data_IF_472897480164
#
_entry.id   IF_472897480164
#
_cell.length_a   1.000
_cell.length_b   1.000
_cell.length_c   1.000
_cell.angle_alpha   90.00
_cell.angle_beta   90.00
_cell.angle_gamma   90.00
#
_symmetry.space_group_name_H-M   'P 1'
#
loop_
_entity.id
_entity.type
_entity.pdbx_description
1 polymer ?
2 polymer ?
3 polymer ?
4 non-polymer ?
5 water ?
#
loop_
_entity_poly.entity_id
_entity_poly.type
_entity_poly.pdbx_seq_one_letter_code
_entity_poly.pdbx_strand_id
2 'polydeoxyribonucleotide' '(DC)(DT)(DG)(DA)(DT)(DG)(DA)(DG)(DT)(DC)(DA)(DG)(DC)(DA)(DC)' ?
3 'polydeoxyribonucleotide' '(DG)(DT)(DG)(DC)(DT)(DG)(DA)(DC)(DT)(DC)(DA)(DT)(DC)(DA)(DG)' ?
#
# COMPACT_ATOMS: atom_id res chain seq x y z
N UNK A 3 -25.82 36.62 20.68
CA UNK A 3 -25.59 35.19 20.12
C UNK A 3 -24.65 34.36 21.12
N UNK A 4 -24.12 33.17 20.74
CA UNK A 4 -23.29 32.37 21.68
C UNK A 4 -22.28 31.31 21.08
N UNK A 5 -21.63 30.53 21.96
CA UNK A 5 -20.65 29.47 21.62
C UNK A 5 -19.23 29.71 22.17
N UNK A 6 -18.47 28.68 22.62
CA UNK A 6 -17.05 28.77 23.16
C UNK A 6 -16.20 27.88 22.24
N UNK A 7 -15.14 28.44 21.61
CA UNK A 7 -14.39 27.68 20.61
C UNK A 7 -13.07 26.97 20.89
N UNK A 8 -13.15 25.62 20.81
CA UNK A 8 -12.08 24.63 20.99
C UNK A 8 -11.07 24.59 19.84
N UNK A 9 -10.28 23.50 19.76
CA UNK A 9 -9.26 23.28 18.72
C UNK A 9 -9.33 21.81 18.34
N UNK A 10 -8.99 21.51 17.08
CA UNK A 10 -9.00 20.14 16.58
C UNK A 10 -8.40 19.14 17.59
N UNK A 11 -7.10 19.26 17.86
CA UNK A 11 -6.48 18.35 18.82
C UNK A 11 -7.31 18.15 20.07
N UNK A 12 -7.75 19.26 20.68
CA UNK A 12 -8.56 19.19 21.88
C UNK A 12 -9.79 18.34 21.66
N UNK A 13 -10.63 18.79 20.72
CA UNK A 13 -11.86 18.08 20.39
C UNK A 13 -11.69 16.59 20.08
N UNK A 14 -10.61 16.21 19.40
CA UNK A 14 -10.42 14.80 19.06
C UNK A 14 -9.96 13.98 20.26
N UNK A 15 -9.02 14.52 21.02
CA UNK A 15 -8.47 13.83 22.19
C UNK A 15 -9.42 13.86 23.36
N UNK A 16 -10.17 14.96 23.45
CA UNK A 16 -11.16 15.14 24.51
C UNK A 16 -11.87 13.79 24.72
N UNK A 17 -12.40 13.56 25.92
CA UNK A 17 -13.10 12.31 26.21
C UNK A 17 -14.60 12.54 26.25
N UNK A 18 -15.35 11.46 26.05
CA UNK A 18 -16.81 11.51 26.04
C UNK A 18 -17.46 12.32 27.15
N UNK A 19 -16.91 12.26 28.36
CA UNK A 19 -17.54 13.02 29.45
C UNK A 19 -17.11 14.47 29.41
N UNK A 20 -15.87 14.71 28.99
CA UNK A 20 -15.38 16.07 28.89
C UNK A 20 -16.21 16.74 27.81
N UNK A 21 -16.35 16.04 26.69
CA UNK A 21 -17.12 16.55 25.57
C UNK A 21 -18.49 16.98 26.05
N UNK A 22 -19.16 16.09 26.78
CA UNK A 22 -20.50 16.41 27.24
C UNK A 22 -20.61 17.65 28.14
N UNK A 23 -19.52 18.00 28.85
CA UNK A 23 -19.54 19.20 29.69
C UNK A 23 -19.40 20.40 28.76
N UNK A 24 -18.46 20.30 27.82
CA UNK A 24 -18.20 21.34 26.84
C UNK A 24 -19.42 21.58 25.96
N UNK A 25 -20.47 20.80 26.21
CA UNK A 25 -21.70 20.90 25.45
C UNK A 25 -22.69 21.86 26.08
N UNK A 26 -22.71 21.88 27.41
CA UNK A 26 -23.62 22.74 28.18
C UNK A 26 -23.52 24.19 27.72
N UNK A 27 -24.65 24.76 27.33
CA UNK A 27 -24.66 26.12 26.84
C UNK A 27 -24.85 26.15 25.33
N UNK A 28 -24.09 25.30 24.62
CA UNK A 28 -24.15 25.16 23.16
C UNK A 28 -25.55 24.96 22.56
N UNK A 29 -25.90 25.76 21.57
CA UNK A 29 -27.22 25.63 20.93
C UNK A 29 -27.29 24.24 20.31
N UNK A 30 -28.49 23.73 20.08
CA UNK A 30 -28.62 22.40 19.48
C UNK A 30 -27.80 22.29 18.20
N UNK A 31 -28.07 23.19 17.27
CA UNK A 31 -27.35 23.22 16.01
C UNK A 31 -25.87 23.24 16.27
N UNK A 32 -25.48 23.97 17.28
CA UNK A 32 -24.07 24.09 17.64
C UNK A 32 -23.53 22.73 18.09
N UNK A 33 -24.37 21.97 18.79
CA UNK A 33 -23.99 20.64 19.28
C UNK A 33 -23.68 19.74 18.08
N UNK A 34 -24.63 19.72 17.17
CA UNK A 34 -24.55 18.97 15.93
C UNK A 34 -23.23 19.24 15.20
N UNK A 35 -22.98 20.47 14.80
CA UNK A 35 -21.74 20.81 14.11
C UNK A 35 -20.57 20.27 14.89
N UNK A 36 -20.55 20.56 16.18
CA UNK A 36 -19.46 20.12 17.05
C UNK A 36 -19.26 18.61 16.99
N UNK A 37 -20.33 17.83 17.20
CA UNK A 37 -20.22 16.37 17.16
C UNK A 37 -19.74 15.86 15.80
N UNK A 38 -20.21 16.51 14.73
CA UNK A 38 -19.83 16.15 13.37
C UNK A 38 -18.37 16.47 13.14
N UNK A 39 -17.96 17.67 13.52
CA UNK A 39 -16.56 18.06 13.38
C UNK A 39 -15.68 17.03 14.12
N UNK A 40 -16.14 16.56 15.26
CA UNK A 40 -15.37 15.59 16.03
C UNK A 40 -15.22 14.33 15.19
N UNK A 41 -16.31 13.86 14.62
CA UNK A 41 -16.30 12.66 13.80
C UNK A 41 -15.36 12.83 12.60
N UNK A 42 -15.52 13.96 11.91
CA UNK A 42 -14.68 14.21 10.78
C UNK A 42 -13.22 14.11 11.20
N UNK A 43 -12.92 14.69 12.35
CA UNK A 43 -11.56 14.67 12.91
C UNK A 43 -11.14 13.23 13.24
N UNK A 44 -12.07 12.45 13.75
CA UNK A 44 -11.82 11.06 14.09
C UNK A 44 -11.54 10.29 12.84
N UNK A 45 -12.31 10.56 11.79
CA UNK A 45 -12.09 9.84 10.53
C UNK A 45 -10.71 10.17 9.99
N UNK A 46 -10.28 11.42 10.20
CA UNK A 46 -8.99 11.84 9.74
C UNK A 46 -7.91 10.89 10.27
N UNK A 47 -8.05 10.51 11.54
CA UNK A 47 -7.08 9.61 12.14
C UNK A 47 -7.19 8.23 11.56
N UNK A 48 -8.41 7.69 11.54
CA UNK A 48 -8.65 6.37 11.00
C UNK A 48 -7.98 6.27 9.66
N UNK A 49 -8.09 7.33 8.88
CA UNK A 49 -7.51 7.37 7.53
C UNK A 49 -6.00 7.34 7.62
N UNK A 50 -5.46 8.05 8.60
CA UNK A 50 -4.03 8.10 8.81
C UNK A 50 -3.52 6.71 9.19
N UNK A 51 -4.16 6.10 10.19
CA UNK A 51 -3.77 4.77 10.65
C UNK A 51 -3.79 3.84 9.48
N UNK A 52 -4.78 4.06 8.64
CA UNK A 52 -4.95 3.23 7.48
C UNK A 52 -3.77 3.35 6.51
N UNK A 53 -3.32 4.57 6.24
CA UNK A 53 -2.20 4.80 5.33
C UNK A 53 -0.99 4.06 5.90
N UNK A 54 -0.73 4.32 7.17
CA UNK A 54 0.35 3.70 7.93
C UNK A 54 0.28 2.20 7.70
N UNK A 55 -0.73 1.56 8.28
CA UNK A 55 -0.91 0.12 8.14
C UNK A 55 -0.55 -0.40 6.75
N UNK A 56 -0.74 0.41 5.71
CA UNK A 56 -0.38 -0.01 4.36
C UNK A 56 1.13 -0.10 4.25
N UNK A 57 1.81 0.97 4.69
CA UNK A 57 3.27 1.04 4.67
C UNK A 57 3.81 -0.08 5.52
N UNK A 58 3.31 -0.15 6.75
CA UNK A 58 3.71 -1.18 7.67
C UNK A 58 3.73 -2.50 6.92
N UNK A 59 2.56 -2.95 6.50
CA UNK A 59 2.46 -4.21 5.79
C UNK A 59 3.27 -4.32 4.52
N UNK A 60 3.65 -3.21 3.91
CA UNK A 60 4.44 -3.36 2.70
C UNK A 60 5.91 -3.67 3.02
N UNK A 61 6.49 -2.94 3.97
CA UNK A 61 7.86 -3.18 4.38
C UNK A 61 7.85 -4.65 4.80
N UNK A 62 7.00 -4.99 5.77
CA UNK A 62 6.88 -6.36 6.25
C UNK A 62 6.92 -7.41 5.16
N UNK A 63 6.46 -7.10 3.96
CA UNK A 63 6.50 -8.11 2.91
C UNK A 63 7.90 -8.24 2.38
N UNK A 64 8.59 -7.12 2.29
CA UNK A 64 9.96 -7.10 1.80
C UNK A 64 10.89 -7.66 2.87
N UNK A 65 10.79 -7.12 4.09
CA UNK A 65 11.60 -7.59 5.21
C UNK A 65 11.30 -9.07 5.47
N UNK A 66 10.64 -9.72 4.51
CA UNK A 66 10.30 -11.14 4.60
C UNK A 66 10.89 -11.83 3.39
N UNK A 67 11.02 -11.10 2.30
CA UNK A 67 11.64 -11.66 1.11
C UNK A 67 13.13 -11.37 1.32
N UNK A 68 13.39 -10.59 2.37
CA UNK A 68 14.75 -10.22 2.76
C UNK A 68 15.28 -11.33 3.66
N UNK A 69 14.37 -12.14 4.17
CA UNK A 69 14.73 -13.27 5.02
C UNK A 69 14.58 -14.55 4.21
N UNK A 70 14.38 -14.41 2.90
CA UNK A 70 14.25 -15.57 2.03
C UNK A 70 15.30 -15.48 0.93
N UNK A 71 15.88 -14.30 0.77
CA UNK A 71 16.92 -14.08 -0.22
C UNK A 71 18.25 -14.25 0.53
N UNK A 72 18.19 -14.06 1.84
CA UNK A 72 19.35 -14.20 2.70
C UNK A 72 19.32 -15.61 3.30
N UNK A 73 18.21 -16.31 3.09
CA UNK A 73 18.08 -17.66 3.60
C UNK A 73 18.30 -18.65 2.46
N UNK A 74 18.16 -18.20 1.22
CA UNK A 74 18.40 -19.07 0.08
C UNK A 74 19.92 -19.01 -0.17
N UNK A 75 20.58 -18.11 0.57
CA UNK A 75 22.02 -17.88 0.50
C UNK A 75 22.81 -18.62 1.59
N UNK A 76 22.23 -18.72 2.78
CA UNK A 76 22.89 -19.44 3.86
C UNK A 76 22.73 -20.93 3.54
N UNK A 77 21.93 -21.21 2.52
CA UNK A 77 21.67 -22.57 2.05
C UNK A 77 22.23 -22.82 0.63
N UNK A 78 22.61 -21.74 -0.05
CA UNK A 78 23.22 -21.89 -1.37
C UNK A 78 24.73 -22.06 -1.11
N UNK A 79 25.17 -21.56 0.06
CA UNK A 79 26.56 -21.66 0.50
C UNK A 79 26.75 -22.98 1.27
N UNK A 80 25.70 -23.44 1.95
CA UNK A 80 25.75 -24.71 2.66
C UNK A 80 25.67 -25.77 1.55
N UNK A 81 25.54 -25.27 0.32
CA UNK A 81 25.47 -26.08 -0.89
C UNK A 81 26.91 -26.17 -1.46
N UNK A 82 27.81 -25.34 -0.91
CA UNK A 82 29.22 -25.32 -1.30
C UNK A 82 29.92 -26.39 -0.45
N UNK A 83 29.24 -26.81 0.62
CA UNK A 83 29.79 -27.82 1.52
C UNK A 83 29.67 -29.21 0.91
N UNK A 84 28.91 -29.31 -0.18
CA UNK A 84 28.71 -30.58 -0.86
C UNK A 84 29.93 -30.94 -1.72
N UNK A 85 30.55 -29.92 -2.30
CA UNK A 85 31.73 -30.12 -3.14
C UNK A 85 32.82 -30.87 -2.38
N UNK A 86 32.97 -30.55 -1.10
CA UNK A 86 33.97 -31.20 -0.26
C UNK A 86 33.49 -32.54 0.26
N UNK A 87 32.19 -32.66 0.53
CA UNK A 87 31.62 -33.91 1.06
C UNK A 87 31.03 -34.87 0.02
N UNK A 88 31.44 -34.73 -1.23
CA UNK A 88 30.96 -35.62 -2.30
C UNK A 88 32.10 -35.82 -3.31
N UNK A 89 33.25 -35.23 -2.99
CA UNK A 89 34.45 -35.34 -3.84
C UNK A 89 35.62 -35.92 -3.03
N UNK A 90 35.64 -35.62 -1.73
CA UNK A 90 36.68 -36.09 -0.82
C UNK A 90 36.30 -37.36 -0.05
N UNK A 91 35.03 -37.75 -0.14
CA UNK A 91 34.57 -38.96 0.54
C UNK A 91 33.89 -39.92 -0.44
N UNK A 92 33.94 -39.60 -1.73
CA UNK A 92 33.34 -40.45 -2.78
C UNK A 92 34.38 -40.83 -3.85
N UNK A 93 35.64 -40.97 -3.41
CA UNK A 93 36.79 -41.36 -4.24
C UNK A 93 37.42 -42.44 -3.35
N UNK A 94 36.57 -42.89 -2.42
CA UNK A 94 36.84 -43.92 -1.40
C UNK A 94 35.67 -44.98 -1.35
N UNK A 95 35.20 -45.38 -2.56
CA UNK A 95 34.11 -46.43 -2.77
C UNK A 95 33.42 -46.19 -4.15
N UNK B 4 -18.05 21.59 -33.12
CA UNK B 4 -18.36 21.88 -31.69
C UNK B 4 -19.56 21.06 -31.16
N UNK B 5 -20.64 21.77 -30.82
CA UNK B 5 -21.83 21.13 -30.30
C UNK B 5 -22.37 21.91 -29.11
N UNK B 6 -22.80 21.20 -28.07
CA UNK B 6 -23.33 21.81 -26.84
C UNK B 6 -22.54 21.31 -25.62
N UNK B 7 -23.25 21.16 -24.49
CA UNK B 7 -22.62 20.68 -23.26
C UNK B 7 -22.11 19.24 -23.48
N UNK B 8 -20.90 18.98 -22.99
CA UNK B 8 -20.27 17.68 -23.13
C UNK B 8 -20.31 16.90 -21.82
N UNK B 9 -20.43 15.57 -21.92
CA UNK B 9 -20.49 14.72 -20.74
C UNK B 9 -19.10 14.45 -20.19
N UNK B 10 -19.05 13.79 -19.03
CA UNK B 10 -17.79 13.45 -18.40
C UNK B 10 -16.98 12.55 -19.34
N UNK B 11 -17.58 11.44 -19.76
CA UNK B 11 -16.92 10.48 -20.65
C UNK B 11 -16.45 11.09 -21.96
N UNK B 12 -16.60 12.40 -22.08
CA UNK B 12 -16.19 13.09 -23.30
C UNK B 12 -15.10 14.09 -23.04
N UNK B 13 -15.40 15.05 -22.17
CA UNK B 13 -14.48 16.10 -21.81
C UNK B 13 -13.10 15.54 -21.47
N UNK B 14 -13.08 14.45 -20.71
CA UNK B 14 -11.84 13.82 -20.28
C UNK B 14 -11.11 13.07 -21.39
N UNK B 15 -11.85 12.61 -22.40
CA UNK B 15 -11.28 11.83 -23.50
C UNK B 15 -10.58 12.66 -24.59
N UNK B 16 -11.19 13.78 -24.97
CA UNK B 16 -10.63 14.62 -26.03
C UNK B 16 -9.30 15.32 -25.67
N UNK B 17 -8.62 15.79 -26.72
CA UNK B 17 -7.33 16.47 -26.60
C UNK B 17 -7.46 17.90 -26.06
N UNK B 18 -6.33 18.57 -25.86
CA UNK B 18 -6.32 19.94 -25.33
C UNK B 18 -6.71 21.03 -26.35
N UNK B 19 -6.29 20.86 -27.60
CA UNK B 19 -6.63 21.83 -28.66
C UNK B 19 -8.08 21.61 -29.06
N UNK B 20 -8.46 20.33 -29.10
CA UNK B 20 -9.80 19.94 -29.47
C UNK B 20 -10.81 20.56 -28.50
N UNK B 21 -10.30 21.02 -27.36
CA UNK B 21 -11.14 21.63 -26.34
C UNK B 21 -11.25 23.13 -26.55
N UNK B 22 -10.16 23.74 -27.03
CA UNK B 22 -10.15 25.17 -27.30
C UNK B 22 -11.16 25.45 -28.42
N UNK B 23 -11.52 24.38 -29.12
CA UNK B 23 -12.46 24.41 -30.23
C UNK B 23 -13.90 24.56 -29.70
N UNK B 24 -14.36 23.61 -28.87
CA UNK B 24 -15.71 23.70 -28.31
C UNK B 24 -15.72 24.73 -27.20
N UNK B 25 -14.60 25.45 -27.10
CA UNK B 25 -14.38 26.48 -26.08
C UNK B 25 -14.67 27.91 -26.57
N UNK B 26 -14.61 28.11 -27.88
CA UNK B 26 -14.86 29.43 -28.47
C UNK B 26 -16.21 29.99 -28.02
N UNK B 27 -16.20 31.20 -27.49
CA UNK B 27 -17.42 31.82 -27.03
C UNK B 27 -17.84 31.27 -25.67
N UNK B 28 -17.23 31.82 -24.62
CA UNK B 28 -17.50 31.45 -23.24
C UNK B 28 -16.73 32.42 -22.35
N UNK B 29 -17.46 33.13 -21.47
CA UNK B 29 -16.85 34.12 -20.57
C UNK B 29 -15.49 33.69 -20.00
N UNK B 30 -14.65 34.66 -19.64
CA UNK B 30 -13.32 34.37 -19.08
C UNK B 30 -13.34 33.22 -18.05
N UNK B 31 -14.39 33.20 -17.22
CA UNK B 31 -14.55 32.16 -16.20
C UNK B 31 -14.95 30.81 -16.78
N UNK B 32 -15.92 30.82 -17.69
CA UNK B 32 -16.38 29.58 -18.34
C UNK B 32 -15.20 28.87 -19.00
N UNK B 33 -14.21 29.65 -19.41
CA UNK B 33 -13.01 29.13 -20.05
C UNK B 33 -12.26 28.23 -19.06
N UNK B 34 -11.82 28.82 -17.95
CA UNK B 34 -11.12 28.06 -16.93
C UNK B 34 -11.99 27.00 -16.27
N UNK B 35 -13.08 27.44 -15.62
CA UNK B 35 -13.98 26.52 -14.93
C UNK B 35 -14.26 25.23 -15.72
N UNK B 36 -14.25 25.30 -17.05
CA UNK B 36 -14.51 24.11 -17.85
C UNK B 36 -13.26 23.24 -17.95
N UNK B 37 -12.11 23.88 -18.13
CA UNK B 37 -10.83 23.15 -18.21
C UNK B 37 -10.58 22.51 -16.85
N UNK B 38 -11.19 23.09 -15.82
CA UNK B 38 -11.09 22.60 -14.45
C UNK B 38 -11.85 21.29 -14.36
N UNK B 39 -13.13 21.34 -14.70
CA UNK B 39 -13.96 20.14 -14.68
C UNK B 39 -13.28 19.00 -15.47
N UNK B 40 -12.33 19.35 -16.34
CA UNK B 40 -11.60 18.35 -17.13
C UNK B 40 -10.55 17.73 -16.21
N UNK B 41 -9.68 18.59 -15.69
CA UNK B 41 -8.61 18.22 -14.75
C UNK B 41 -9.21 17.37 -13.63
N UNK B 42 -10.27 17.88 -13.00
CA UNK B 42 -10.93 17.13 -11.93
C UNK B 42 -11.25 15.73 -12.44
N UNK B 43 -11.91 15.66 -13.60
CA UNK B 43 -12.28 14.36 -14.18
C UNK B 43 -11.06 13.50 -14.46
N UNK B 44 -9.96 14.18 -14.82
CA UNK B 44 -8.69 13.52 -15.11
C UNK B 44 -8.11 12.91 -13.84
N UNK B 45 -8.00 13.73 -12.78
CA UNK B 45 -7.47 13.28 -11.49
C UNK B 45 -8.24 12.06 -10.97
N UNK B 46 -9.55 12.11 -11.14
CA UNK B 46 -10.40 11.02 -10.71
C UNK B 46 -9.85 9.72 -11.30
N UNK B 47 -9.48 9.76 -12.58
CA UNK B 47 -8.94 8.57 -13.22
C UNK B 47 -7.57 8.20 -12.71
N UNK B 48 -6.72 9.20 -12.47
CA UNK B 48 -5.37 8.96 -11.98
C UNK B 48 -5.50 8.25 -10.64
N UNK B 49 -6.46 8.69 -9.83
CA UNK B 49 -6.69 8.06 -8.54
C UNK B 49 -6.99 6.57 -8.76
N UNK B 50 -7.83 6.27 -9.74
CA UNK B 50 -8.21 4.90 -9.99
C UNK B 50 -7.03 4.03 -10.40
N UNK B 51 -6.05 4.56 -11.13
CA UNK B 51 -4.91 3.74 -11.51
C UNK B 51 -4.08 3.51 -10.26
N UNK B 52 -3.86 4.61 -9.53
CA UNK B 52 -3.11 4.61 -8.29
C UNK B 52 -3.60 3.56 -7.32
N UNK B 53 -4.93 3.43 -7.21
CA UNK B 53 -5.48 2.43 -6.31
C UNK B 53 -5.08 1.05 -6.85
N UNK B 54 -5.31 0.82 -8.13
CA UNK B 54 -4.98 -0.47 -8.74
C UNK B 54 -3.50 -0.76 -8.59
N UNK B 55 -2.67 0.14 -9.12
CA UNK B 55 -1.23 0.00 -9.04
C UNK B 55 -0.86 -0.50 -7.64
N UNK B 56 -1.29 0.27 -6.65
CA UNK B 56 -1.06 -0.04 -5.25
C UNK B 56 -1.31 -1.51 -4.97
N UNK B 57 -2.42 -2.03 -5.48
CA UNK B 57 -2.75 -3.44 -5.28
C UNK B 57 -1.82 -4.36 -6.08
N UNK B 58 -1.72 -4.12 -7.39
CA UNK B 58 -0.91 -4.96 -8.27
C UNK B 58 0.56 -4.97 -7.91
N UNK B 59 0.99 -3.99 -7.13
CA UNK B 59 2.37 -3.98 -6.74
C UNK B 59 2.47 -4.91 -5.57
N UNK B 60 1.50 -4.84 -4.66
CA UNK B 60 1.53 -5.75 -3.52
C UNK B 60 1.34 -7.16 -4.02
N UNK B 61 0.64 -7.29 -5.15
CA UNK B 61 0.38 -8.59 -5.74
C UNK B 61 1.71 -9.21 -6.04
N UNK B 62 2.55 -8.44 -6.70
CA UNK B 62 3.88 -8.88 -7.11
C UNK B 62 4.75 -9.34 -5.95
N UNK B 63 4.75 -8.60 -4.85
CA UNK B 63 5.57 -9.02 -3.72
C UNK B 63 5.04 -10.35 -3.21
N UNK B 64 3.72 -10.47 -3.11
CA UNK B 64 3.15 -11.71 -2.62
C UNK B 64 3.46 -12.88 -3.55
N UNK B 65 3.63 -12.59 -4.85
CA UNK B 65 3.93 -13.61 -5.86
C UNK B 65 5.38 -14.03 -5.72
N UNK B 66 6.28 -13.05 -5.70
CA UNK B 66 7.69 -13.33 -5.52
C UNK B 66 7.77 -14.11 -4.21
N UNK B 67 7.40 -13.46 -3.12
CA UNK B 67 7.40 -14.08 -1.79
C UNK B 67 7.11 -15.55 -1.89
N UNK B 68 6.02 -15.89 -2.58
CA UNK B 68 5.62 -17.27 -2.75
C UNK B 68 6.76 -18.07 -3.37
N UNK B 69 7.11 -17.71 -4.60
CA UNK B 69 8.19 -18.38 -5.31
C UNK B 69 9.52 -18.36 -4.55
N UNK B 70 9.93 -17.20 -4.04
CA UNK B 70 11.19 -17.10 -3.30
C UNK B 70 11.11 -17.77 -1.92
N UNK B 71 10.26 -18.78 -1.83
CA UNK B 71 10.06 -19.59 -0.62
C UNK B 71 9.93 -21.00 -1.19
N UNK B 72 9.56 -21.06 -2.48
CA UNK B 72 9.39 -22.29 -3.23
C UNK B 72 10.80 -22.93 -3.34
N UNK B 73 11.74 -22.10 -3.81
CA UNK B 73 13.12 -22.52 -3.97
C UNK B 73 13.74 -22.85 -2.61
N UNK B 74 13.66 -21.94 -1.64
CA UNK B 74 14.24 -22.16 -0.31
C UNK B 74 13.46 -23.20 0.50
N UNK B 75 12.75 -24.07 -0.22
CA UNK B 75 11.99 -25.16 0.38
C UNK B 75 12.64 -26.47 -0.09
N UNK B 76 13.02 -26.52 -1.37
CA UNK B 76 13.67 -27.70 -1.93
C UNK B 76 15.19 -27.57 -1.71
N UNK B 77 15.65 -26.36 -1.36
CA UNK B 77 17.08 -26.09 -1.11
C UNK B 77 17.40 -26.45 0.34
N UNK B 78 16.34 -26.65 1.13
CA UNK B 78 16.49 -27.00 2.53
C UNK B 78 16.33 -28.53 2.66
N UNK B 79 15.69 -29.12 1.65
CA UNK B 79 15.46 -30.56 1.59
C UNK B 79 16.54 -31.24 0.73
N UNK B 80 17.05 -30.52 -0.28
CA UNK B 80 18.10 -31.03 -1.15
C UNK B 80 19.37 -31.11 -0.31
N UNK B 81 19.58 -30.09 0.53
CA UNK B 81 20.75 -30.04 1.42
C UNK B 81 20.57 -30.97 2.63
N UNK B 82 19.35 -31.47 2.82
CA UNK B 82 19.06 -32.40 3.91
C UNK B 82 19.43 -33.79 3.41
N UNK B 83 19.37 -33.96 2.09
CA UNK B 83 19.70 -35.21 1.39
C UNK B 83 21.21 -35.31 1.12
N UNK B 84 21.88 -34.16 1.03
CA UNK B 84 23.32 -34.10 0.80
C UNK B 84 24.01 -34.12 2.17
N UNK B 85 23.38 -34.80 3.12
CA UNK B 85 23.88 -34.92 4.47
C UNK B 85 23.42 -36.28 5.02
N UNK B 86 22.32 -36.78 4.48
CA UNK B 86 21.77 -38.06 4.90
C UNK B 86 22.51 -39.20 4.20
N UNK B 87 22.94 -38.95 2.95
CA UNK B 87 23.67 -39.95 2.18
C UNK B 87 25.19 -39.72 2.26
N UNK B 88 25.57 -38.55 2.76
CA UNK B 88 26.98 -38.23 2.95
C UNK B 88 27.38 -38.79 4.32
N UNK B 89 26.37 -39.08 5.13
CA UNK B 89 26.58 -39.63 6.46
C UNK B 89 26.71 -41.16 6.39
N UNK B 90 26.17 -41.74 5.32
CA UNK B 90 26.22 -43.19 5.10
C UNK B 90 27.48 -43.57 4.32
N UNK B 91 28.18 -42.55 3.82
CA UNK B 91 29.42 -42.72 3.07
C UNK B 91 30.59 -42.52 4.03
N UNK B 92 30.25 -42.33 5.30
CA UNK B 92 31.23 -42.14 6.37
C UNK B 92 31.08 -43.28 7.39
N UNK B 93 29.88 -43.85 7.48
CA UNK B 93 29.64 -44.97 8.40
C UNK B 93 30.07 -46.26 7.70
N UNK B 94 29.96 -46.25 6.37
CA UNK B 94 30.37 -47.38 5.54
C UNK B 94 31.88 -47.51 5.78
N UNK B 95 32.50 -46.39 6.17
CA UNK B 95 33.95 -46.32 6.45
C UNK B 95 34.32 -46.94 7.80
N UNK B 96 34.19 -48.27 7.89
CA UNK B 96 34.53 -49.01 9.10
C UNK B 96 34.13 -50.47 8.93
X LIG E 1 -10.75 18.03 0.48
#
# INVERSE_FOLDING_TARGET
GSHMGTSLTDEELVTMSVRELNQHLRGLSKEEIIQLKQRRRTLKNRGYAASCRVKRVTQKEELEKQKAELQQEVEKLASENASMKLELDALRSKYEALQNFARTVAR
GSHMGTSLTDEELVTMSVRELNQHLRGLSKEEIIQLKQRRRTLKNRGYAASCRVKRVTQKEELEKQKAELQQEVEKLASENASMKLELDALRSKYEALQNFARTVAR
MG MG
#
